data_IF_140821285900
#
_entry.id   IF_140821285900
#
_cell.length_a   1.000
_cell.length_b   1.000
_cell.length_c   1.000
_cell.angle_alpha   90.00
_cell.angle_beta   90.00
_cell.angle_gamma   90.00
#
_symmetry.space_group_name_H-M   'P 1'
#
loop_
_entity.id
_entity.type
_entity.pdbx_description
1 polymer ?
#
# COMPACT_ATOMS: atom_id res chain seq x y z
N UNK A 1 12.43 -7.38 -4.33
CA UNK A 1 12.87 -8.74 -3.27
C UNK A 1 11.94 -8.13 -1.63
N UNK A 2 13.02 -7.59 -1.56
CA UNK A 2 12.81 -7.35 -0.08
C UNK A 2 10.77 -6.89 0.51
N UNK A 3 10.24 -6.12 -0.33
CA UNK A 3 9.03 -6.16 -0.46
C UNK A 3 7.69 -7.36 0.09
N UNK A 4 8.36 -8.47 -1.18
CA UNK A 4 7.51 -10.11 -1.56
C UNK A 4 8.00 -10.60 0.11
N UNK A 5 9.45 -10.15 0.73
CA UNK A 5 9.66 -11.09 2.00
C UNK A 5 8.71 -10.44 2.88
N UNK A 6 8.62 -9.20 3.08
CA UNK A 6 7.57 -8.38 3.84
C UNK A 6 6.41 -9.07 3.98
N UNK A 7 5.72 -8.92 2.79
CA UNK A 7 4.42 -9.69 2.30
C UNK A 7 4.08 -11.56 2.37
N UNK A 8 4.99 -11.84 2.43
CA UNK A 8 5.40 -13.50 2.56
C UNK A 8 5.09 -13.40 4.07
N UNK A 9 6.00 -13.10 4.56
CA UNK A 9 6.48 -13.27 6.33
C UNK A 9 4.90 -12.66 6.92
N UNK A 10 4.59 -11.58 6.53
CA UNK A 10 2.86 -10.98 7.19
C UNK A 10 1.42 -12.06 6.30
N UNK A 11 2.26 -12.71 5.25
CA UNK A 11 0.78 -13.76 5.00
C UNK A 11 1.16 -14.86 5.71
N UNK A 12 2.18 -15.68 6.02
CA UNK A 12 2.76 -16.41 6.75
C UNK A 12 1.78 -15.96 8.25
N UNK A 13 1.80 -15.05 8.49
CA UNK A 13 0.65 -15.06 10.39
C UNK A 13 -0.14 -15.51 9.92
N UNK A 14 -1.21 -14.81 8.81
CA UNK A 14 -2.53 -15.33 9.20
C UNK A 14 -3.13 -16.27 8.42
N UNK A 15 -2.30 -16.91 7.37
CA UNK A 15 -2.35 -18.11 6.97
C UNK A 15 -1.84 -19.52 7.96
N UNK A 16 -0.61 -19.31 8.05
CA UNK A 16 0.24 -20.14 9.13
C UNK A 16 -0.46 -20.32 10.95
N UNK A 17 -0.48 -19.31 11.42
CA UNK A 17 -1.10 -19.03 12.64
C UNK A 17 -2.53 -18.99 12.68
N UNK A 18 -3.46 -18.23 12.16
CA UNK A 18 -5.00 -18.14 11.94
C UNK A 18 -5.59 -18.89 11.71
N UNK A 19 -4.89 -19.78 10.40
CA UNK A 19 -5.04 -21.28 9.66
C UNK A 19 -6.52 -20.99 8.54
N UNK A 20 -6.27 -18.86 8.02
CA UNK A 20 -7.53 -18.70 7.59
C UNK A 20 -6.85 -18.13 6.11
N UNK A 21 -7.42 -18.34 5.33
CA UNK A 21 -6.72 -18.40 3.66
C UNK A 21 -7.54 -16.57 3.26
N UNK A 22 -6.37 -15.91 3.27
CA UNK A 22 -6.59 -14.08 3.09
C UNK A 22 -6.22 -14.15 1.79
N UNK A 23 -6.98 -14.08 0.71
CA UNK A 23 -6.15 -13.68 -0.80
C UNK A 23 -6.46 -12.36 -1.12
N UNK A 24 -6.71 -11.45 -0.36
CA UNK A 24 -7.00 -10.16 -0.39
C UNK A 24 -5.71 -9.21 -0.01
N UNK A 25 -4.37 -9.68 0.98
CA UNK A 25 -3.32 -9.23 0.73
C UNK A 25 -2.58 -8.21 0.35
N UNK A 26 -2.76 -8.72 -1.46
CA UNK A 26 -2.22 -7.41 -2.27
C UNK A 26 -2.93 -6.30 -2.72
N UNK A 27 -4.42 -6.65 -2.14
CA UNK A 27 -5.28 -4.64 -2.50
C UNK A 27 -4.68 -4.18 -0.91
N UNK A 28 -4.25 -4.47 0.40
CA UNK A 28 -3.82 -3.64 1.42
C UNK A 28 -2.54 -3.19 1.07
N UNK A 29 -1.69 -4.08 0.12
CA UNK A 29 -0.02 -3.54 -0.11
C UNK A 29 -0.61 -2.68 -1.29
N UNK A 30 -1.27 -2.31 -2.34
CA UNK A 30 -1.26 -1.54 -3.24
C UNK A 30 -2.22 0.08 -2.51
N UNK A 31 -3.34 -0.37 -1.93
CA UNK A 31 -2.91 0.88 -1.08
C UNK A 31 -2.43 1.64 0.08
N UNK A 32 -1.20 0.44 0.56
CA UNK A 32 -0.98 1.43 1.29
C UNK A 32 0.61 2.13 -0.19
N UNK A 33 0.80 0.97 -0.98
CA UNK A 33 1.89 1.66 -1.70
C UNK A 33 2.00 2.69 -2.50
N UNK A 34 0.34 3.35 -2.96
CA UNK A 34 -0.49 4.56 -3.32
C UNK A 34 -0.46 5.51 -2.56
N UNK A 35 -0.70 5.11 -1.56
CA UNK A 35 -1.18 6.87 -0.28
C UNK A 35 0.39 6.79 0.10
N UNK A 36 1.41 5.88 0.48
CA UNK A 36 2.32 6.16 0.67
C UNK A 36 3.36 7.35 0.10
N UNK A 37 3.13 6.63 -1.41
CA UNK A 37 4.21 6.89 -2.72
C UNK A 37 3.77 8.65 -3.07
N UNK A 38 2.28 8.73 -2.68
CA UNK A 38 1.46 10.13 -2.74
C UNK A 38 2.04 11.26 -1.81
N UNK A 39 2.29 10.77 -0.32
CA UNK A 39 2.76 11.42 0.65
C UNK A 39 4.29 11.64 0.37
N UNK A 40 5.27 10.71 -0.67
CA UNK A 40 6.31 10.85 -0.56
C UNK A 40 6.73 11.97 -1.44
N UNK A 41 6.02 11.96 -3.12
CA UNK A 41 6.12 12.96 -3.55
C UNK A 41 6.02 14.34 -3.50
N UNK A 42 4.55 14.67 -2.69
CA UNK A 42 4.39 15.88 -2.09
C UNK A 42 5.45 16.30 -0.92
N UNK A 43 6.07 15.22 0.09
CA UNK A 43 7.04 16.00 0.87
C UNK A 43 8.05 16.04 0.34
N UNK A 44 8.59 15.64 -1.02
CA UNK A 44 9.93 15.17 -1.54
C UNK A 44 10.38 16.81 -2.34
N UNK A 45 9.75 17.73 -2.67
CA UNK A 45 9.65 19.34 -2.65
C UNK A 45 10.38 20.10 -1.33
N UNK A 46 9.69 19.22 -0.34
CA UNK A 46 9.67 20.45 0.88
C UNK A 46 10.69 19.63 1.87
N UNK A 47 10.59 18.52 1.97
CA UNK A 47 11.57 17.75 2.98
C UNK A 47 12.80 17.00 2.72
N UNK A 48 14.20 16.99 3.44
CA UNK A 48 14.97 16.19 3.19
C UNK A 48 14.45 14.35 2.86
N UNK A 49 15.22 13.83 1.70
CA UNK A 49 14.68 12.63 1.92
C UNK A 49 14.44 11.46 2.52
N UNK A 50 14.85 11.29 3.89
CA UNK A 50 15.07 10.15 4.51
C UNK A 50 13.74 10.48 5.81
N UNK A 51 13.50 11.86 5.86
CA UNK A 51 12.31 12.37 6.31
C UNK A 51 10.83 11.97 5.66
N UNK A 52 10.91 12.04 4.05
CA UNK A 52 9.61 12.29 3.24
C UNK A 52 9.14 10.65 3.35
N UNK A 53 10.11 10.02 3.07
CA UNK A 53 10.14 8.55 3.30
C UNK A 53 9.69 7.76 4.11
N UNK A 54 10.07 8.23 5.68
CA UNK A 54 9.50 8.07 6.79
C UNK A 54 8.17 8.07 7.22
N UNK A 55 8.12 9.46 6.92
CA UNK A 55 6.22 9.87 6.75
C UNK A 55 5.73 9.41 5.96
N UNK A 56 5.62 9.12 4.37
CA UNK A 56 5.28 7.89 3.37
C UNK A 56 5.14 6.29 4.07
N UNK A 57 6.05 6.25 4.97
CA UNK A 57 5.65 4.53 5.67
C UNK A 57 4.36 4.83 6.65
N UNK A 58 4.20 5.84 7.21
CA UNK A 58 3.66 5.96 8.70
C UNK A 58 2.41 6.50 8.19
N UNK A 59 2.00 7.03 7.29
CA UNK A 59 1.01 7.64 6.39
C UNK A 59 0.21 6.02 5.66
N UNK A 60 1.27 5.71 4.85
CA UNK A 60 1.42 4.29 3.76
C UNK A 60 -0.03 3.50 4.76
N UNK A 61 1.11 2.87 5.66
CA UNK A 61 0.40 2.04 6.77
C UNK A 61 -0.15 2.45 7.57
N UNK A 62 -1.12 3.90 8.26
CA UNK A 62 -2.41 3.67 8.33
C UNK A 62 -3.12 4.08 7.74
N UNK A 63 -2.88 4.23 6.57
CA UNK A 63 -4.72 4.20 5.08
C UNK A 63 -4.60 2.53 4.85
N UNK A 64 -3.65 1.86 5.01
CA UNK A 64 -3.74 0.35 4.70
C UNK A 64 -4.60 -0.15 5.53
N UNK A 65 -3.90 0.18 6.79
CA UNK A 65 -4.79 -0.33 8.29
C UNK A 65 -5.74 0.00 8.65
N UNK A 66 -6.40 1.15 8.06
CA UNK A 66 -7.82 2.01 8.14
C UNK A 66 -8.32 1.04 7.51
N UNK A 67 -8.33 1.11 5.68
CA UNK A 67 -9.22 -0.10 5.21
C UNK A 67 -9.11 -1.34 5.79
N UNK A 68 -7.52 -1.66 6.30
CA UNK A 68 -7.74 -3.19 6.70
C UNK A 68 -9.13 -3.32 7.63
N UNK A 69 -9.06 -2.41 8.52
CA UNK A 69 -10.31 -1.92 9.91
C UNK A 69 -11.96 -2.29 8.95
N UNK A 70 -11.73 -1.36 7.86
CA UNK A 70 -13.05 -1.00 7.35
C UNK A 70 -13.44 -2.16 6.55
N UNK A 71 -13.03 -3.44 6.58
CA UNK A 71 -12.80 -4.43 5.14
C UNK A 71 -12.80 -5.42 6.06
N UNK A 72 -12.15 -5.82 7.54
CA UNK A 72 -11.85 -6.84 8.35
C UNK A 72 -12.99 -6.54 9.33
N UNK A 73 -13.72 -6.01 9.52
CA UNK A 73 -15.12 -6.22 10.23
C UNK A 73 -16.14 -6.67 9.71
N UNK A 74 -16.75 -6.64 8.51
CA UNK A 74 -17.38 -7.41 7.84
C UNK A 74 -16.95 -8.63 7.51
N UNK A 75 -15.82 -9.20 7.30
CA UNK A 75 -14.84 -10.22 7.02
C UNK A 75 -14.94 -11.21 7.34
N UNK A 76 -14.35 -10.90 9.33
CA UNK A 76 -14.37 -11.49 10.41
C UNK A 76 -15.83 -12.22 10.97
N UNK A 77 -16.83 -11.64 10.35
CA UNK A 77 -18.26 -12.48 10.33
C UNK A 77 -17.79 -13.96 9.68
N UNK A 78 -17.11 -14.00 8.69
CA UNK A 78 -17.54 -15.02 7.61
C UNK A 78 -16.36 -16.28 8.10
N UNK A 79 -16.59 -17.58 7.58
CA UNK A 79 -15.30 -18.60 8.00
C UNK A 79 -15.12 -19.26 6.72
N UNK A 80 -14.04 -19.63 6.64
CA UNK A 80 -13.33 -20.86 5.85
C UNK A 80 -13.51 -19.99 4.03
N UNK A 81 -14.22 -20.75 3.31
CA UNK A 81 -13.99 -20.45 1.99
C UNK A 81 -14.61 -19.18 1.64
N UNK A 82 -15.80 -18.39 2.41
CA UNK A 82 -16.14 -17.49 2.20
C UNK A 82 -15.32 -16.59 2.53
N UNK A 83 -14.69 -16.62 3.31
CA UNK A 83 -13.65 -15.25 3.70
C UNK A 83 -12.80 -15.37 2.52
N UNK A 84 -11.98 -16.24 1.97
CA UNK A 84 -11.25 -16.37 0.83
C UNK A 84 -11.79 -15.82 -0.17
N UNK A 85 -12.80 -15.85 -0.61
CA UNK A 85 -13.71 -15.24 -1.77
C UNK A 85 -13.76 -13.63 -1.43
N UNK A 86 -14.43 -13.58 -0.43
CA UNK A 86 -14.67 -12.14 0.23
C UNK A 86 -13.33 -11.11 0.23
N UNK A 87 -12.74 -11.47 0.25
CA UNK A 87 -10.65 -11.43 0.29
C UNK A 87 -10.64 -11.26 -0.73
N UNK A 88 -10.67 -11.95 -1.71
CA UNK A 88 -10.32 -11.80 -3.20
C UNK A 88 -10.85 -11.01 -4.20
N UNK A 89 -12.42 -10.58 -3.78
CA UNK A 89 -13.14 -9.25 -4.44
C UNK A 89 -12.75 -8.32 -3.99
N UNK A 90 -12.53 -7.82 -2.90
CA UNK A 90 -11.87 -6.64 -2.09
C UNK A 90 -10.51 -6.64 -3.04
N UNK A 91 -9.87 -7.51 -2.98
CA UNK A 91 -8.12 -7.54 -4.07
C UNK A 91 -8.78 -6.73 -5.11
N UNK A 92 -9.58 -7.28 -5.91
CA UNK A 92 -10.02 -6.92 -7.24
C UNK A 92 -10.59 -5.62 -7.74
N UNK A 93 -11.87 -5.18 -6.84
CA UNK A 93 -12.12 -4.11 -6.64
C UNK A 93 -10.84 -2.73 -6.38
N UNK A 94 -10.21 -2.97 -5.62
CA UNK A 94 -9.18 -2.44 -5.13
C UNK A 94 -8.17 -2.30 -6.40
N UNK A 95 -7.58 -3.53 -7.34
CA UNK A 95 -6.85 -3.13 -8.43
C UNK A 95 -7.75 -2.51 -9.15
N UNK A 96 -9.02 -2.77 -9.51
CA UNK A 96 -10.07 -2.11 -10.73
C UNK A 96 -9.63 -0.30 -10.80
N UNK A 97 -10.12 -0.49 -9.36
CA UNK A 97 -9.85 1.66 -8.85
C UNK A 97 -8.36 1.90 -9.25
N UNK A 98 -7.81 1.22 -8.83
CA UNK A 98 -6.21 1.33 -8.57
C UNK A 98 -6.15 1.91 -10.50
N UNK A 99 -6.26 0.86 -11.30
CA UNK A 99 -6.42 0.91 -12.38
C UNK A 99 -7.23 1.81 -13.23
N UNK A 100 -8.13 2.54 -12.99
CA UNK A 100 -9.04 3.54 -13.15
C UNK A 100 -8.85 5.03 -12.40
N UNK A 101 -7.62 5.34 -11.77
CA UNK A 101 -7.45 6.29 -11.23
C UNK A 101 -5.86 6.96 -11.88
N UNK A 102 -6.59 8.08 -12.50
CA UNK A 102 -5.63 9.19 -12.77
C UNK A 102 -5.13 10.50 -11.74
N UNK A 103 -3.50 9.85 -11.05
CA UNK A 103 -3.71 10.92 -10.72
C UNK A 103 -1.77 12.03 -11.43
N UNK A 104 -1.90 13.42 -10.86
CA UNK A 104 -1.27 14.68 -11.25
C UNK A 104 -0.80 15.40 -10.59
N UNK A 105 0.22 16.04 -10.84
CA UNK A 105 0.83 17.28 -9.58
C UNK A 105 1.16 17.89 -10.65
N UNK A 106 0.79 19.18 -9.90
CA UNK A 106 1.62 20.38 -11.07
C UNK A 106 1.86 21.97 -10.14
N UNK A 107 2.21 22.93 -10.40
CA UNK A 107 2.60 23.60 -9.65
C UNK A 107 1.12 23.97 -9.00
N UNK A 108 -0.14 23.87 -8.99
CA UNK A 108 -1.42 24.32 -8.37
C UNK A 108 -1.98 23.33 -7.81
N UNK A 109 -1.33 22.21 -7.03
CA UNK A 109 -1.66 21.16 -6.60
C UNK A 109 -1.81 19.32 -7.45
N UNK A 110 -2.45 18.89 -6.64
CA UNK A 110 -2.99 17.29 -6.69
C UNK A 110 -4.46 17.35 -7.80
N UNK A 111 -4.37 16.95 -9.01
CA UNK A 111 -5.04 17.09 -10.02
C UNK A 111 -5.48 15.32 -10.25
N UNK A 112 -6.61 14.88 -9.81
CA UNK A 112 -7.11 13.70 -9.90
C UNK A 112 -8.60 13.38 -10.96
N UNK A 113 -8.25 12.41 -12.11
CA UNK A 113 -9.26 12.01 -12.65
C UNK A 113 -9.09 10.48 -12.57
N UNK A 114 -10.62 9.87 -12.94
CA UNK A 114 -11.10 8.86 -13.40
C UNK A 114 -11.20 7.91 -14.64
N UNK A 115 -11.27 9.09 -15.60
CA UNK A 115 -11.17 8.86 -16.90
C UNK A 115 -10.17 8.77 -17.87
N UNK A 116 -9.29 9.63 -17.90
CA UNK A 116 -7.80 9.61 -18.90
C UNK A 116 -6.82 10.68 -18.31
N UNK A 117 -5.51 10.38 -18.71
CA UNK A 117 -4.25 10.97 -18.16
C UNK A 117 -4.59 12.59 -19.11
N UNK A 118 -5.28 12.47 -20.48
CA UNK A 118 -5.57 13.71 -20.81
C UNK A 118 -6.55 14.48 -20.27
N UNK A 119 -7.40 14.33 -19.44
CA UNK A 119 -8.10 14.81 -18.48
C UNK A 119 -7.77 15.49 -17.26
N UNK A 120 -6.57 15.39 -17.03
CA UNK A 120 -5.86 15.93 -15.43
C UNK A 120 -5.78 17.30 -16.23
N UNK A 121 -5.58 18.01 -17.70
CA UNK A 121 -5.50 19.06 -17.97
C UNK A 121 -4.27 20.24 -17.17
N UNK A 122 -3.21 18.93 -17.21
CA UNK A 122 -1.84 19.17 -16.32
C UNK A 122 -1.01 20.57 -17.21
N UNK A 123 -0.09 21.33 -16.79
CA UNK A 123 0.71 22.34 -17.75
C UNK A 123 1.43 21.73 -17.78
N UNK A 124 2.69 22.69 -18.63
CA UNK A 124 3.42 22.08 -19.72
C UNK A 124 4.79 21.12 -18.25
N UNK A 125 4.73 21.56 -16.91
CA UNK A 125 5.43 21.12 -16.03
C UNK A 125 4.74 20.25 -15.15
N UNK A 126 3.70 20.08 -15.54
CA UNK A 126 3.02 19.00 -14.60
C UNK A 126 3.44 17.47 -14.90
N UNK A 127 4.00 16.89 -13.69
CA UNK A 127 3.60 15.28 -13.82
C UNK A 127 2.72 14.53 -13.50
N UNK A 128 2.33 13.35 -14.31
CA UNK A 128 1.79 12.26 -14.29
C UNK A 128 2.22 11.29 -13.25
N UNK A 129 1.94 11.27 -12.26
CA UNK A 129 2.21 10.74 -11.15
C UNK A 129 2.02 8.59 -10.97
N UNK A 130 0.46 8.57 -10.83
CA UNK A 130 -0.67 7.68 -11.55
C UNK A 130 -0.96 7.35 -13.00
N UNK A 131 -0.74 6.46 -13.76
CA UNK A 131 -1.19 6.36 -15.15
C UNK A 131 -1.76 5.18 -14.82
N UNK A 132 -2.85 4.82 -14.40
CA UNK A 132 -4.14 3.50 -14.29
C UNK A 132 -3.32 2.67 -13.93
N UNK A 133 -3.45 1.86 -15.79
CA UNK A 133 -3.11 0.28 -15.16
C UNK A 133 -1.35 0.62 -15.48
N UNK A 134 -0.63 1.36 -15.79
CA UNK A 134 0.99 1.57 -15.99
C UNK A 134 1.42 1.47 -14.38
N UNK A 135 0.77 1.96 -13.80
CA UNK A 135 0.77 1.89 -12.35
C UNK A 135 1.60 3.44 -11.71
N UNK A 136 2.44 3.33 -11.34
CA UNK A 136 3.20 4.76 -10.79
C UNK A 136 4.21 5.43 -11.89
N UNK A 137 4.36 6.33 -11.78
CA UNK A 137 5.67 6.60 -13.14
C UNK A 137 6.16 7.76 -12.55
N UNK A 138 7.71 8.18 -12.79
CA UNK A 138 8.05 9.29 -12.60
C UNK A 138 8.56 10.05 -11.05
N UNK A 139 9.21 8.63 -10.21
CA UNK A 139 9.34 8.88 -9.29
C UNK A 139 11.19 8.25 -9.09
N UNK A 140 11.85 9.75 -8.26
CA UNK A 140 12.73 9.13 -7.98
C UNK A 140 12.88 7.67 -7.37
N UNK A 141 13.93 7.15 -7.76
CA UNK A 141 14.62 6.35 -6.53
C UNK A 141 14.78 6.68 -5.50
N UNK A 142 14.13 6.57 -4.03
CA UNK A 142 15.06 6.59 -2.95
C UNK A 142 14.99 5.36 -2.01
N UNK A 143 14.63 4.22 -2.71
CA UNK A 143 14.36 3.05 -1.74
C UNK A 143 16.25 2.54 -2.49
N UNK A 144 17.18 2.23 -1.20
CA UNK A 144 18.16 1.21 -1.06
C UNK A 144 18.11 -0.43 -0.95
N UNK A 145 18.74 -1.15 -1.31
CA UNK A 145 18.57 -2.22 -1.37
C UNK A 145 18.88 -2.27 0.47
N UNK A 146 20.01 -1.43 1.31
CA UNK A 146 20.01 -0.93 2.57
C UNK A 146 18.69 -0.77 3.28
N UNK A 147 17.98 -0.03 3.00
CA UNK A 147 16.50 0.27 3.64
C UNK A 147 15.66 -0.61 3.48
N UNK A 148 15.31 -1.65 2.23
CA UNK A 148 14.83 -2.97 2.12
C UNK A 148 15.18 -3.64 3.43
N UNK A 149 16.62 -3.91 3.84
CA UNK A 149 16.67 -5.36 4.58
C UNK A 149 16.73 -4.84 5.76
N UNK A 150 16.61 -3.67 6.23
CA UNK A 150 16.22 -3.21 7.74
C UNK A 150 14.71 -3.20 8.03
N UNK A 151 13.99 -2.97 7.10
CA UNK A 151 12.46 -3.20 6.80
C UNK A 151 12.10 -4.51 6.91
N UNK A 152 12.66 -5.46 6.69
CA UNK A 152 12.63 -6.62 7.08
C UNK A 152 12.62 -7.09 7.87
N UNK A 153 13.79 -6.83 8.48
CA UNK A 153 14.25 -7.36 9.77
C UNK A 153 13.29 -6.43 11.16
N UNK A 154 12.97 -5.16 10.86
CA UNK A 154 11.84 -4.43 12.06
C UNK A 154 10.31 -5.33 11.82
N UNK A 155 10.06 -5.84 10.12
CA UNK A 155 8.87 -6.57 10.24
C UNK A 155 8.71 -7.71 10.91
N UNK A 156 9.93 -8.38 10.53
CA UNK A 156 10.56 -9.61 11.38
C UNK A 156 10.41 -9.72 12.99
N UNK A 157 10.66 -8.60 13.91
CA UNK A 157 10.88 -8.25 14.84
C UNK A 157 9.52 -8.07 15.64
N UNK A 158 8.77 -7.26 14.71
CA UNK A 158 7.29 -6.84 15.29
C UNK A 158 6.20 -8.58 15.10
N UNK A 159 6.44 -9.06 14.46
CA UNK A 159 5.97 -10.17 14.46
C UNK A 159 5.90 -11.34 15.02
N UNK A 160 7.58 -11.59 15.16
CA UNK A 160 7.65 -12.21 16.66
C UNK A 160 7.81 -11.87 17.69
N UNK A 161 7.68 -10.69 17.81
CA UNK A 161 7.01 -9.77 19.03
C UNK A 161 5.53 -10.57 19.39
N UNK A 162 4.53 -9.90 18.41
CA UNK A 162 3.11 -10.14 18.10
C UNK A 162 2.44 -11.59 18.49
N UNK A 163 3.65 -12.61 17.71
CA UNK A 163 3.45 -13.81 17.97
C UNK A 163 3.25 -14.49 19.64
N UNK A 164 4.79 -14.25 20.79
CA UNK A 164 4.83 -14.19 21.39
C UNK A 164 4.20 -13.21 22.66
N UNK A 165 3.63 -12.52 22.49
CA UNK A 165 2.22 -11.89 22.80
C UNK A 165 0.94 -12.55 23.71
N UNK A 166 0.39 -11.90 24.45
CA UNK A 166 -0.49 -12.55 25.42
C UNK A 166 -1.76 -12.10 23.68
N UNK A 167 -1.84 -11.52 22.80
CA UNK A 167 -2.94 -11.89 21.64
C UNK A 167 -2.36 -12.48 20.86
N UNK A 168 -0.55 -13.17 20.56
CA UNK A 168 -0.63 -14.40 20.03
C UNK A 168 -1.12 -15.57 20.41
N UNK A 169 -1.23 -16.01 21.26
CA UNK A 169 -1.51 -17.47 22.45
C UNK A 169 -3.30 -17.46 22.26
#
# INVERSE_FOLDING_TARGET
>A
ICAYVIMAVSLNLTVGMLGELSLGHAGFMSVGAFSGTLVYVVMSENAPQPLALLLAFVVGGAVAGLFGVLVGIPVLRLSGDYLAIVTLAFGEIVKNVMNACYLGVDSHGLHFSLKDSASLNLEVDGKVLINGAMGITGIKKASTFTIGIVLVIITLLVILNLVNSRAGR
#
